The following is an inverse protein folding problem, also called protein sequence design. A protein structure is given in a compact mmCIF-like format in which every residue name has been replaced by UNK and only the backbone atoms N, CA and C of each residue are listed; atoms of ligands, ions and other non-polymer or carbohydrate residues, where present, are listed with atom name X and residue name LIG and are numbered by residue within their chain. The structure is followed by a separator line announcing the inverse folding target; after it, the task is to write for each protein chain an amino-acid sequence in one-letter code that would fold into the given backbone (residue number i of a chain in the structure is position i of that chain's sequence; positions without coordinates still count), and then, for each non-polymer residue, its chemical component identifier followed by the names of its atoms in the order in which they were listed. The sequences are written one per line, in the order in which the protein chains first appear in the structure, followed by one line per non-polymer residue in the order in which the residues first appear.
data_IF_641584366235
#
_entry.id   IF_641584366235
#
_cell.length_a   1.000
_cell.length_b   1.000
_cell.length_c   1.000
_cell.angle_alpha   90.00
_cell.angle_beta   90.00
_cell.angle_gamma   90.00
#
_symmetry.space_group_name_H-M   'P 1'
#
loop_
_entity.id
_entity.type
_entity.pdbx_description
1 polymer ?
#
# COMPACT_ATOMS: atom_id res chain seq x y z
N UNK A 1 -24.84 2.76 0.63
CA UNK A 1 -24.53 3.46 -0.22
C UNK A 1 -24.41 2.17 -1.37
N UNK A 2 -24.87 2.38 -2.27
CA UNK A 2 -25.35 0.74 -3.34
C UNK A 2 -23.60 1.11 -3.86
N UNK A 3 -22.78 -0.12 -4.71
CA UNK A 3 -20.89 -0.62 -4.39
C UNK A 3 -20.79 0.43 -6.12
N UNK A 4 -19.62 0.37 -6.04
CA UNK A 4 -19.61 1.63 -7.36
C UNK A 4 -19.96 0.88 -8.70
N UNK A 5 -21.12 0.66 -9.69
CA UNK A 5 -20.54 -0.10 -11.01
C UNK A 5 -19.43 0.16 -11.55
N UNK A 6 -18.51 -0.99 -11.85
CA UNK A 6 -17.63 -0.77 -12.67
C UNK A 6 -17.49 -0.21 -13.75
N UNK A 7 -18.73 0.23 -14.70
CA UNK A 7 -19.29 1.10 -15.67
C UNK A 7 -19.04 2.66 -15.58
N UNK A 8 -19.14 3.09 -14.25
CA UNK A 8 -18.72 4.57 -13.61
C UNK A 8 -17.48 4.93 -13.33
N UNK A 9 -16.86 4.11 -13.69
CA UNK A 9 -14.77 4.34 -13.10
C UNK A 9 -14.11 4.80 -14.04
N UNK A 10 -13.45 6.02 -13.70
CA UNK A 10 -12.90 6.95 -14.76
C UNK A 10 -11.50 5.99 -14.91
N UNK A 11 -10.90 6.90 -16.28
CA UNK A 11 -9.38 6.13 -16.48
C UNK A 11 -8.41 5.97 -15.53
N UNK A 12 -8.24 6.40 -14.53
CA UNK A 12 -7.23 6.25 -13.95
C UNK A 12 -7.68 5.47 -12.78
N UNK A 13 -8.59 5.29 -12.23
CA UNK A 13 -9.10 4.35 -11.56
C UNK A 13 -8.99 2.62 -12.06
N UNK A 14 -9.63 3.00 -13.13
CA UNK A 14 -9.75 1.08 -14.19
C UNK A 14 -7.95 1.04 -13.82
N UNK A 15 -7.40 2.24 -14.27
CA UNK A 15 -5.35 1.82 -14.44
C UNK A 15 -4.90 1.27 -13.05
N UNK A 16 -5.55 1.82 -11.78
CA UNK A 16 -5.03 1.94 -10.55
C UNK A 16 -5.45 0.40 -9.82
N UNK A 17 -6.93 -0.03 -9.89
CA UNK A 17 -7.25 -1.10 -10.15
C UNK A 17 -6.84 -2.34 -10.77
N UNK A 18 -6.31 -2.31 -12.01
CA UNK A 18 -5.11 -3.34 -12.87
C UNK A 18 -4.18 -3.82 -12.21
N UNK A 19 -3.72 -2.64 -11.47
CA UNK A 19 -2.38 -2.37 -10.79
C UNK A 19 -2.95 -3.44 -9.36
N UNK A 20 -3.80 -3.04 -8.81
CA UNK A 20 -4.08 -3.50 -7.30
C UNK A 20 -4.84 -5.12 -7.40
N UNK A 21 -4.52 -5.67 -8.48
CA UNK A 21 -4.58 -7.17 -8.51
C UNK A 21 -3.89 -8.40 -7.54
N UNK A 22 -2.96 -7.38 -6.94
CA UNK A 22 -1.55 -8.27 -6.34
C UNK A 22 -1.67 -6.40 -4.89
N UNK A 23 -1.29 -7.07 -3.64
CA UNK A 23 -0.77 -5.75 -3.08
C UNK A 23 0.35 -4.80 -3.15
N UNK A 24 0.00 -3.71 -3.49
CA UNK A 24 0.78 -2.77 -4.23
C UNK A 24 0.94 -1.40 -2.90
N UNK A 25 2.36 -1.02 -3.08
CA UNK A 25 2.69 -0.16 -2.07
C UNK A 25 1.74 1.39 -3.09
N UNK A 26 1.12 2.40 -1.84
CA UNK A 26 1.13 3.38 -2.94
C UNK A 26 2.02 4.37 -3.52
N UNK A 27 3.31 4.25 -3.30
CA UNK A 27 4.56 4.91 -3.37
C UNK A 27 4.70 4.79 -4.57
N UNK A 28 4.17 2.62 -5.20
CA UNK A 28 4.59 1.76 -6.19
C UNK A 28 3.45 2.01 -7.37
N UNK A 29 2.69 2.48 -7.03
CA UNK A 29 1.35 2.97 -7.89
C UNK A 29 1.48 4.67 -7.93
N UNK A 30 1.74 5.62 -7.04
CA UNK A 30 2.10 6.66 -7.68
C UNK A 30 3.16 7.13 -8.61
N UNK A 31 4.65 6.05 -8.61
CA UNK A 31 5.58 5.67 -9.91
C UNK A 31 4.90 5.84 -11.00
N UNK A 32 4.15 4.39 -10.93
CA UNK A 32 3.64 4.08 -11.97
C UNK A 32 2.16 4.58 -13.21
N UNK A 33 1.90 5.30 -12.12
CA UNK A 33 0.76 6.09 -12.97
C UNK A 33 1.44 7.72 -13.20
N UNK A 34 2.29 7.69 -12.69
CA UNK A 34 2.88 9.48 -12.17
C UNK A 34 2.25 10.85 -12.00
N UNK A 35 1.73 9.98 -10.71
CA UNK A 35 0.44 10.88 -10.31
C UNK A 35 0.97 11.39 -8.97
N UNK A 36 0.69 12.19 -7.91
CA UNK A 36 0.78 12.92 -6.94
C UNK A 36 0.49 11.88 -5.75
N UNK A 37 1.55 11.26 -4.66
CA UNK A 37 0.25 10.42 -3.55
C UNK A 37 -1.00 11.11 -3.30
N UNK A 38 -0.80 12.51 -3.03
CA UNK A 38 -2.36 13.20 -2.32
C UNK A 38 -3.74 12.39 -3.61
N UNK A 39 -3.17 12.31 -4.81
CA UNK A 39 -4.24 12.19 -5.37
C UNK A 39 -4.64 10.75 -5.86
N UNK A 40 -3.25 9.85 -5.49
CA UNK A 40 -3.53 8.34 -5.46
C UNK A 40 -4.51 7.91 -4.44
N UNK A 41 -4.36 8.40 -3.01
CA UNK A 41 -4.93 8.34 -1.94
C UNK A 41 -6.73 8.96 -1.86
N UNK A 42 -6.80 10.44 -2.58
CA UNK A 42 -8.28 10.20 -2.84
C UNK A 42 -8.86 9.16 -3.91
N UNK A 43 -7.82 8.80 -4.76
CA UNK A 43 -8.68 7.42 -5.37
C UNK A 43 -8.62 6.13 -5.03
N UNK A 44 -7.83 6.34 -4.52
CA UNK A 44 -7.79 4.58 -3.52
C UNK A 44 -8.95 4.64 -2.26
N UNK A 45 -9.03 5.61 -1.77
CA UNK A 45 -10.11 6.15 -1.01
C UNK A 45 -11.83 5.72 -2.00
N UNK A 46 -11.88 6.55 -2.39
CA UNK A 46 -13.13 6.08 -3.65
C UNK A 46 -12.96 4.65 -3.99
N UNK A 47 -12.29 4.37 -4.35
CA UNK A 47 -11.74 2.69 -4.22
C UNK A 47 -12.61 1.87 -3.37
N UNK A 48 -11.53 1.59 -2.17
CA UNK A 48 -11.97 1.53 -1.00
C UNK A 48 -13.73 1.49 -0.56
N UNK A 49 -13.81 2.81 -0.34
CA UNK A 49 -15.56 3.05 0.23
C UNK A 49 -16.19 2.14 -1.28
N UNK A 50 -15.71 2.32 -2.27
CA UNK A 50 -16.95 1.10 -3.84
C UNK A 50 -16.91 -0.01 -2.62
N UNK A 51 -15.77 -0.71 -2.44
CA UNK A 51 -15.51 -2.05 -1.97
C UNK A 51 -14.81 -2.41 -3.13
N UNK A 52 -14.08 -1.94 -3.95
CA UNK A 52 -13.67 -2.62 -5.33
C UNK A 52 -12.17 -2.86 -4.80
N UNK A 53 -11.45 -2.41 -3.84
CA UNK A 53 -9.94 -2.46 -3.30
C UNK A 53 -10.04 -2.47 -1.49
N UNK A 54 -9.15 -3.66 -1.19
CA UNK A 54 -8.82 -3.16 0.43
C UNK A 54 -7.85 -2.70 0.85
N UNK A 55 -7.76 -2.25 1.56
CA UNK A 55 -5.90 -2.28 2.56
C UNK A 55 -5.51 -3.38 3.11
N UNK A 56 -4.63 -4.23 2.78
CA UNK A 56 -3.88 -5.11 3.16
C UNK A 56 -2.90 -4.41 3.81
N UNK A 57 -3.42 -4.35 5.35
CA UNK A 57 -2.49 -3.99 6.67
C UNK A 57 -1.24 -5.78 6.56
N UNK A 58 0.23 -4.95 6.51
CA UNK A 58 1.23 -6.17 6.64
C UNK A 58 0.81 -6.68 8.29
N UNK A 59 0.09 -6.97 8.52
CA UNK A 59 0.18 -8.23 9.58
C UNK A 59 1.06 -9.39 9.60
N UNK A 60 1.93 -9.08 10.74
CA UNK A 60 3.13 -10.20 10.15
C UNK A 60 2.65 -11.62 10.20
N UNK A 61 2.70 -12.95 9.50
CA UNK A 61 2.60 -14.13 9.73
C UNK A 61 2.29 -14.45 11.67
N UNK A 62 1.06 -15.06 11.72
CA UNK A 62 0.68 -15.72 12.50
C UNK A 62 1.42 -16.90 12.94
N UNK A 63 2.13 -17.36 13.82
CA UNK A 63 2.83 -18.46 14.37
C UNK A 63 1.40 -19.55 14.49
N UNK A 64 1.67 -20.63 14.77
CA UNK A 64 0.57 -21.21 14.30
C UNK A 64 -0.07 -21.70 16.04
N UNK A 65 0.55 -21.17 17.21
CA UNK A 65 -0.25 -21.23 18.10
C UNK A 65 -1.21 -19.92 18.82
N UNK A 66 -1.60 -19.22 17.96
CA UNK A 66 -2.35 -18.54 18.40
C UNK A 66 -2.53 -17.35 18.72
N UNK A 67 -0.97 -17.53 19.75
CA UNK A 67 -0.65 -16.27 20.23
C UNK A 67 -0.45 -15.06 19.42
N UNK A 68 -0.64 -13.38 18.70
CA UNK A 68 -0.05 -12.86 18.62
C UNK A 68 1.42 -12.39 18.89
N UNK A 69 2.04 -12.87 18.29
CA UNK A 69 3.03 -12.72 17.97
C UNK A 69 3.60 -11.30 17.61
N UNK A 70 3.73 -10.32 19.21
CA UNK A 70 4.21 -8.81 18.87
C UNK A 70 5.45 -9.06 18.39
N UNK A 71 5.44 -8.99 16.66
CA UNK A 71 6.69 -8.64 15.59
C UNK A 71 6.60 -7.19 16.22
N UNK A 72 7.43 -6.56 16.75
CA UNK A 72 7.21 -4.62 16.84
C UNK A 72 8.09 -4.39 15.64
N UNK A 73 7.33 -3.80 14.97
CA UNK A 73 8.28 -3.13 13.47
C UNK A 73 9.44 -3.06 13.38
N UNK A 74 10.35 -3.73 13.05
CA UNK A 74 11.76 -3.62 13.30
C UNK A 74 12.28 -2.49 12.33
N UNK A 75 11.79 -1.36 12.42
CA UNK A 75 12.30 -0.20 11.93
C UNK A 75 13.32 -0.17 12.91
N UNK A 76 14.29 -0.69 12.90
CA UNK A 76 15.36 -0.59 14.09
C UNK A 76 16.16 0.98 13.75
N UNK A 77 16.28 2.12 14.15
CA UNK A 77 16.65 3.76 13.59
C UNK A 77 17.87 3.02 13.80
N UNK A 78 18.97 2.47 14.51
CA UNK A 78 20.21 2.00 14.28
C UNK A 78 20.58 1.61 13.42
N UNK A 79 19.82 0.27 12.25
CA UNK A 79 20.02 -0.34 11.60
C UNK A 79 20.09 0.62 10.24
N UNK A 80 18.75 1.65 10.31
CA UNK A 80 19.17 2.72 8.67
C UNK A 80 20.10 3.73 9.11
N UNK A 81 20.18 4.03 10.42
CA UNK A 81 21.51 5.07 10.83
C UNK A 81 23.30 4.29 10.19
N UNK A 82 22.76 2.75 10.06
CA UNK A 82 24.09 2.32 10.03
C UNK A 82 24.46 2.04 8.22
N UNK A 83 23.17 1.50 7.50
CA UNK A 83 23.42 1.68 6.33
C UNK A 83 23.43 2.76 5.43
N UNK A 84 23.18 4.26 6.26
CA UNK A 84 23.32 5.22 5.87
C UNK A 84 24.61 5.87 5.91
N UNK A 85 25.39 5.23 7.06
CA UNK A 85 27.16 5.45 7.04
C UNK A 85 27.54 4.70 6.19
N UNK A 86 27.45 3.73 5.99
CA UNK A 86 28.01 2.88 4.97
C UNK A 86 27.63 3.12 3.45
N UNK A 87 26.45 3.92 3.19
CA UNK A 87 26.24 4.49 1.66
C UNK A 87 26.69 5.78 1.76
N UNK A 88 27.59 6.08 2.61
CA UNK A 88 28.05 7.74 2.41
C UNK A 88 29.92 7.55 2.74
N UNK A 89 29.83 6.51 3.26
CA UNK A 89 31.41 5.92 2.95
C UNK A 89 31.94 5.19 1.66
N UNK A 90 31.22 5.00 0.49
CA UNK A 90 31.08 4.43 -1.23
C UNK A 90 31.39 5.84 -1.49
#
# INVERSE_FOLDING_TARGET
RPPAEPGRLSRHQRRLLALCRRPHALADLASDLGLPLGVIRVLAGDLIESGLVDVQRWSTPATPTGQPTMIQPHTDPNLLRMVLDELRAL
#
